data_IF_880191417888
#
_entry.id   IF_880191417888
#
_cell.length_a   1.000
_cell.length_b   1.000
_cell.length_c   1.000
_cell.angle_alpha   90.00
_cell.angle_beta   90.00
_cell.angle_gamma   90.00
#
_symmetry.space_group_name_H-M   'P 1'
#
loop_
_entity.id
_entity.type
_entity.pdbx_description
1 polymer ?
#
# COMPACT_ATOMS: atom_id res chain seq x y z
N UNK A 1 17.14 24.35 47.52
CA UNK A 1 17.19 22.99 46.92
C UNK A 1 15.82 22.75 46.73
N UNK A 2 15.04 23.38 45.84
CA UNK A 2 14.06 22.65 45.45
C UNK A 2 13.24 23.20 43.99
N UNK A 3 13.86 23.92 43.40
CA UNK A 3 14.32 24.64 42.24
C UNK A 3 14.97 24.07 40.95
N UNK A 4 16.00 23.03 41.04
CA UNK A 4 16.38 22.69 40.11
C UNK A 4 15.67 20.86 39.63
N UNK A 5 14.29 20.78 39.83
CA UNK A 5 13.78 19.33 39.57
C UNK A 5 12.85 20.17 38.23
N UNK A 6 12.89 20.93 38.07
CA UNK A 6 11.81 21.67 36.51
C UNK A 6 12.00 21.46 35.36
N UNK A 7 13.54 21.52 35.35
CA UNK A 7 13.96 21.49 33.80
C UNK A 7 14.28 20.26 33.29
N UNK A 8 14.57 19.06 34.16
CA UNK A 8 14.55 17.84 33.63
C UNK A 8 13.06 17.11 32.63
N UNK A 9 11.86 17.87 33.14
CA UNK A 9 10.92 16.82 32.68
C UNK A 9 10.28 17.64 31.16
N UNK A 10 11.30 18.37 30.89
CA UNK A 10 11.22 19.45 29.69
C UNK A 10 12.08 18.55 27.98
N UNK A 11 12.66 17.25 28.91
CA UNK A 11 13.30 16.50 27.60
C UNK A 11 12.62 15.39 27.33
N UNK A 12 11.50 14.65 27.29
CA UNK A 12 10.62 13.84 27.41
C UNK A 12 9.67 13.93 25.96
N UNK A 13 9.65 14.79 25.12
CA UNK A 13 9.12 14.61 23.71
C UNK A 13 9.87 14.96 23.02
N UNK A 14 10.89 13.12 23.18
CA UNK A 14 11.49 12.76 21.78
C UNK A 14 10.50 12.49 20.98
N UNK A 15 9.93 13.30 20.07
CA UNK A 15 9.26 12.92 18.76
C UNK A 15 10.14 12.04 18.23
N UNK A 16 9.88 10.74 18.27
CA UNK A 16 10.69 9.55 17.68
C UNK A 16 9.84 9.62 16.35
N UNK A 17 10.44 10.60 15.74
CA UNK A 17 10.34 10.52 13.93
C UNK A 17 10.14 8.82 13.53
N UNK A 18 9.00 8.52 12.89
CA UNK A 18 9.03 6.95 12.69
C UNK A 18 9.59 6.62 11.08
N UNK A 19 10.83 5.90 11.29
CA UNK A 19 11.92 6.06 10.12
C UNK A 19 10.81 4.91 9.26
N UNK A 20 10.62 5.46 8.06
CA UNK A 20 10.38 4.28 7.16
C UNK A 20 10.76 3.01 7.02
N UNK A 21 10.07 2.18 7.23
CA UNK A 21 10.87 0.76 6.74
C UNK A 21 11.58 0.27 5.63
N UNK A 22 12.08 -0.76 5.75
CA UNK A 22 13.49 -1.12 4.34
C UNK A 22 12.32 -1.65 3.28
N UNK A 23 10.94 -1.78 3.33
CA UNK A 23 10.06 -1.62 2.03
C UNK A 23 9.78 -0.53 1.64
N UNK A 24 9.23 0.50 2.60
CA UNK A 24 8.83 1.56 2.04
C UNK A 24 10.05 2.26 1.56
N UNK A 25 11.35 1.76 2.06
CA UNK A 25 12.34 3.05 1.51
C UNK A 25 12.67 2.22 0.08
N UNK A 26 12.56 0.93 -0.02
CA UNK A 26 12.89 0.36 -1.47
C UNK A 26 11.82 0.60 -2.37
N UNK A 27 10.94 0.51 -1.97
CA UNK A 27 9.63 1.51 -3.01
C UNK A 27 9.88 2.65 -3.55
N UNK A 28 10.28 3.53 -2.45
CA UNK A 28 11.06 5.33 -2.68
C UNK A 28 12.32 5.16 -3.36
N UNK A 29 13.15 4.26 -3.57
CA UNK A 29 14.28 4.47 -4.39
C UNK A 29 14.37 3.76 -5.36
N UNK A 30 13.60 2.59 -5.46
CA UNK A 30 13.43 1.51 -6.43
C UNK A 30 13.20 1.65 -7.82
N UNK A 31 12.76 1.27 -8.74
CA UNK A 31 12.29 1.18 -10.20
C UNK A 31 10.89 2.20 -10.36
N UNK A 32 10.85 2.73 -11.86
CA UNK A 32 9.76 3.84 -11.54
C UNK A 32 8.31 3.62 -11.28
N UNK A 33 7.87 1.94 -11.55
CA UNK A 33 6.42 1.79 -10.92
C UNK A 33 6.73 1.57 -9.27
N UNK A 34 7.96 1.00 -8.61
CA UNK A 34 7.74 0.87 -7.32
C UNK A 34 7.87 2.70 -6.38
N UNK A 35 8.67 3.87 -7.15
CA UNK A 35 8.05 5.37 -6.68
C UNK A 35 7.10 5.79 -7.10
N UNK A 36 6.49 5.59 -8.16
CA UNK A 36 4.87 5.82 -8.77
C UNK A 36 3.70 5.37 -7.84
N UNK A 37 4.05 3.94 -7.28
CA UNK A 37 3.15 3.82 -5.67
C UNK A 37 3.69 4.04 -4.82
N UNK A 38 4.88 4.79 -4.39
CA UNK A 38 5.25 4.83 -2.63
C UNK A 38 4.46 6.57 -3.05
N UNK A 39 4.86 7.39 -3.94
CA UNK A 39 3.93 8.47 -4.09
C UNK A 39 2.92 8.46 -4.16
N UNK A 40 2.22 8.05 -4.87
CA UNK A 40 0.59 7.77 -4.28
C UNK A 40 -0.06 7.41 -3.09
N UNK A 41 0.67 6.06 -2.04
CA UNK A 41 0.77 5.66 -0.98
C UNK A 41 1.18 7.14 -0.30
N UNK A 42 2.15 7.53 -0.52
CA UNK A 42 2.31 9.36 0.58
C UNK A 42 1.32 9.78 0.23
N UNK A 43 1.13 10.09 -0.97
CA UNK A 43 0.13 11.22 -1.08
C UNK A 43 -1.67 10.88 -0.25
N UNK A 44 -1.86 9.30 -0.26
CA UNK A 44 -2.89 9.11 0.13
C UNK A 44 -2.98 9.23 1.74
N UNK A 45 -2.03 8.86 2.27
CA UNK A 45 -1.32 8.77 4.06
C UNK A 45 -1.71 10.74 4.35
N UNK A 46 -1.10 11.24 3.49
CA UNK A 46 -1.00 13.00 3.82
C UNK A 46 -2.27 13.38 3.80
N UNK A 47 -3.44 13.00 2.78
CA UNK A 47 -5.14 13.15 2.55
C UNK A 47 -5.34 12.68 3.49
N UNK A 48 -5.52 11.99 4.91
CA UNK A 48 -6.02 11.01 5.40
C UNK A 48 -5.67 11.40 6.81
N UNK A 49 -4.00 11.69 7.20
CA UNK A 49 -3.70 11.95 8.15
C UNK A 49 -3.07 13.60 8.53
N UNK A 50 -2.83 14.51 7.53
CA UNK A 50 -2.86 15.52 7.19
C UNK A 50 -1.48 15.83 8.04
N UNK A 51 -1.19 16.73 8.89
CA UNK A 51 0.45 17.10 9.32
C UNK A 51 0.35 15.98 10.46
N UNK A 52 -0.23 14.91 10.86
CA UNK A 52 0.19 13.79 12.10
C UNK A 52 1.62 12.88 11.01
N UNK A 53 2.53 13.37 10.85
CA UNK A 53 3.69 12.79 10.36
C UNK A 53 3.71 11.04 10.61
N UNK A 54 3.74 10.81 11.62
CA UNK A 54 3.91 9.53 12.31
C UNK A 54 3.17 8.42 11.97
N UNK A 55 1.20 9.34 11.74
CA UNK A 55 0.36 8.32 11.26
C UNK A 55 0.88 8.00 9.30
N UNK A 56 1.17 9.39 8.93
CA UNK A 56 1.45 9.43 7.44
C UNK A 56 2.60 8.37 7.28
N UNK A 57 3.59 8.41 7.95
CA UNK A 57 4.70 7.30 8.16
C UNK A 57 4.52 5.58 8.37
N UNK A 58 3.44 5.46 9.49
CA UNK A 58 3.17 4.44 9.90
C UNK A 58 1.81 4.22 8.15
N UNK A 59 0.69 4.44 8.07
CA UNK A 59 0.23 4.16 6.97
C UNK A 59 1.19 3.86 5.71
N UNK A 60 2.08 4.60 5.21
CA UNK A 60 2.96 4.37 4.58
C UNK A 60 3.71 2.94 4.12
N UNK A 61 4.14 2.78 5.59
CA UNK A 61 4.71 1.35 6.24
C UNK A 61 3.55 0.47 5.43
N UNK A 62 3.03 0.30 6.32
CA UNK A 62 1.62 -0.56 6.51
C UNK A 62 1.11 -0.75 4.66
N UNK A 63 1.14 -0.05 3.50
CA UNK A 63 0.53 0.07 2.89
C UNK A 63 1.52 -0.80 1.91
N UNK A 64 2.88 0.31 1.76
CA UNK A 64 4.10 -0.61 1.33
C UNK A 64 4.21 -2.08 1.34
N UNK A 65 4.36 -2.66 2.67
CA UNK A 65 4.63 -3.55 3.27
C UNK A 65 3.05 -5.19 2.33
N UNK A 66 2.20 -4.24 2.52
CA UNK A 66 0.74 -5.18 1.80
C UNK A 66 1.37 -5.39 0.20
N UNK A 67 1.58 -3.81 -0.41
CA UNK A 67 1.48 -4.14 -1.46
C UNK A 67 2.89 -5.25 -2.16
N UNK A 68 4.02 -5.34 -1.38
CA UNK A 68 5.15 -6.20 -1.46
C UNK A 68 4.76 -7.33 -1.41
N UNK A 69 3.96 -8.06 -0.38
CA UNK A 69 3.89 -8.78 0.19
C UNK A 69 2.67 -9.45 -1.09
N UNK A 70 1.44 -8.76 -1.53
CA UNK A 70 0.60 -9.24 -2.47
C UNK A 70 1.73 -9.98 -4.07
N UNK A 71 2.82 -8.70 -4.23
CA UNK A 71 3.50 -8.67 -5.10
C UNK A 71 4.40 -9.81 -5.35
N UNK A 72 4.83 -10.02 -4.05
CA UNK A 72 6.51 -11.32 -4.11
C UNK A 72 6.34 -12.47 -3.39
N UNK A 73 4.63 -12.67 -3.14
CA UNK A 73 4.18 -13.78 -2.79
C UNK A 73 4.18 -15.06 -4.41
N UNK A 74 3.96 -15.88 -4.08
CA UNK A 74 4.10 -16.63 -5.47
C UNK A 74 3.62 -16.38 -6.68
N UNK A 75 4.45 -15.89 -7.58
CA UNK A 75 2.86 -15.14 -9.01
C UNK A 75 2.32 -16.59 -9.44
N UNK A 76 2.76 -17.56 -9.80
CA UNK A 76 2.51 -18.59 -9.98
C UNK A 76 1.00 -19.45 -9.18
N UNK A 77 0.79 -19.31 -8.22
CA UNK A 77 -0.13 -19.67 -7.45
C UNK A 77 -1.48 -18.81 -6.41
N UNK A 78 -0.99 -17.46 -7.05
CA UNK A 78 -2.08 -16.32 -6.94
C UNK A 78 -3.29 -16.85 -7.55
N UNK A 79 -4.71 -16.69 -6.43
CA UNK A 79 -5.88 -16.82 -7.00
C UNK A 79 -6.21 -15.88 -7.63
N UNK A 80 -5.85 -15.08 -9.08
CA UNK A 80 -6.32 -13.76 -9.69
C UNK A 80 -7.48 -13.60 -9.53
N UNK A 81 -8.72 -14.23 -9.79
CA UNK A 81 -10.16 -13.73 -9.56
C UNK A 81 -10.07 -13.19 -8.00
N UNK A 82 -10.13 -13.59 -7.00
CA UNK A 82 -9.97 -13.39 -5.73
C UNK A 82 -9.05 -12.05 -4.93
N UNK A 83 -7.67 -12.03 -6.26
CA UNK A 83 -7.23 -10.68 -6.25
C UNK A 83 -7.99 -9.45 -7.00
N UNK A 84 -8.61 -9.45 -8.00
CA UNK A 84 -8.99 -8.99 -8.59
C UNK A 84 -10.17 -7.77 -7.96
N UNK A 85 -10.95 -8.90 -7.48
CA UNK A 85 -11.68 -8.56 -6.42
C UNK A 85 -11.59 -7.87 -5.20
N UNK A 86 -10.62 -8.01 -4.64
CA UNK A 86 -10.16 -7.84 -3.54
C UNK A 86 -9.75 -5.75 -3.88
N UNK A 87 -8.92 -6.07 -5.22
CA UNK A 87 -8.27 -4.57 -5.70
C UNK A 87 -9.91 -3.83 -5.43
N UNK A 88 -10.87 -4.58 -6.75
CA UNK A 88 -12.08 -3.61 -6.75
C UNK A 88 -12.90 -3.34 -5.93
N UNK A 89 -12.63 -3.85 -4.92
CA UNK A 89 -13.50 -3.99 -2.93
C UNK A 89 -13.20 -2.25 -2.56
N UNK A 90 -11.89 -2.13 -2.55
CA UNK A 90 -10.66 -1.16 -1.91
C UNK A 90 -10.26 -0.11 -2.91
N UNK A 91 -10.61 -0.29 -4.41
CA UNK A 91 -10.39 1.40 -4.81
C UNK A 91 -10.26 2.58 -4.15
N UNK A 92 -9.69 3.37 -4.17
CA UNK A 92 -9.58 4.74 -3.94
C UNK A 92 -10.20 5.29 -4.69
N UNK A 93 -11.29 6.47 -4.37
CA UNK A 93 -12.52 7.36 -5.17
C UNK A 93 -12.10 8.18 -4.85
N UNK A 94 -10.79 8.90 -4.18
CA UNK A 94 -10.10 9.85 -5.30
C UNK A 94 -9.14 9.54 -6.63
N UNK A 95 -8.85 8.44 -6.52
CA UNK A 95 -8.61 7.97 -8.02
C UNK A 95 -9.01 7.54 -8.94
N UNK A 96 -10.96 7.11 -8.97
CA UNK A 96 -11.54 7.10 -9.62
C UNK A 96 -11.28 6.78 -10.89
N UNK A 97 -10.68 8.29 -11.35
CA UNK A 97 -10.83 8.25 -12.94
C UNK A 97 -9.43 7.44 -13.37
N UNK A 98 -8.41 8.01 -12.64
CA UNK A 98 -7.05 6.79 -13.26
C UNK A 98 -7.22 5.41 -12.85
N UNK A 99 -7.94 4.55 -12.29
CA UNK A 99 -8.37 3.03 -11.86
C UNK A 99 -9.13 2.64 -13.02
N UNK A 100 -10.40 3.78 -13.35
CA UNK A 100 -11.29 3.23 -14.66
C UNK A 100 -10.28 3.30 -15.82
N UNK A 101 -9.42 4.07 -15.91
CA UNK A 101 -8.12 3.97 -17.42
C UNK A 101 -7.28 3.14 -17.60
N UNK A 102 -7.19 2.97 -16.14
CA UNK A 102 -6.41 1.56 -16.08
C UNK A 102 -7.17 0.10 -16.19
N UNK A 103 -8.16 0.24 -16.32
CA UNK A 103 -9.40 -0.80 -16.34
C UNK A 103 -9.32 -1.04 -18.24
N UNK A 104 -9.20 -0.01 -18.35
CA UNK A 104 -9.44 -0.21 -20.21
C UNK A 104 -7.87 -0.17 -20.59
N UNK A 105 -7.46 -0.17 -19.63
CA UNK A 105 -5.95 -0.51 -20.56
C UNK A 105 -5.89 -2.37 -20.40
N UNK A 106 -6.20 -2.87 -18.97
CA UNK A 106 -6.22 -4.58 -19.29
C UNK A 106 -6.77 -4.79 -20.14
N UNK A 107 -8.41 -4.40 -20.24
CA UNK A 107 -9.38 -4.94 -21.46
C UNK A 107 -8.64 -5.05 -22.74
N UNK A 108 -8.11 -3.71 -23.15
CA UNK A 108 -7.34 -3.42 -24.41
C UNK A 108 -6.15 -5.04 -24.20
N UNK A 109 -5.42 -5.38 -23.20
CA UNK A 109 -4.03 -6.17 -23.33
C UNK A 109 -4.96 -7.67 -23.98
N UNK A 110 -4.42 -7.60 -25.20
CA UNK A 110 -4.58 -9.67 -25.63
C UNK A 110 -4.48 -10.43 -25.23
N UNK A 111 -5.99 -11.53 -24.67
CA UNK A 111 -5.96 -12.73 -23.85
C UNK A 111 -5.00 -13.25 -23.58
N UNK A 112 -3.87 -13.02 -24.67
CA UNK A 112 -2.53 -14.11 -24.78
C UNK A 112 -1.39 -13.43 -23.88
N UNK A 113 -1.48 -12.38 -23.22
CA UNK A 113 -0.99 -11.58 -22.62
C UNK A 113 -0.83 -11.16 -21.46
N UNK A 114 -1.15 -12.29 -20.56
CA UNK A 114 -2.07 -12.43 -19.26
C UNK A 114 -0.52 -11.72 -18.44
N UNK A 115 0.75 -11.98 -18.56
CA UNK A 115 1.43 -11.25 -18.07
C UNK A 115 1.96 -9.72 -17.62
N UNK A 116 1.41 -9.02 -18.97
CA UNK A 116 1.33 -7.73 -19.47
C UNK A 116 0.06 -7.69 -18.26
N UNK A 117 -1.28 -7.85 -18.35
CA UNK A 117 -2.65 -7.71 -17.47
C UNK A 117 -2.23 -7.75 -15.85
N UNK A 118 -1.35 -8.98 -15.70
CA UNK A 118 -1.05 -9.00 -13.89
C UNK A 118 0.00 -7.94 -13.81
N UNK A 119 0.85 -7.09 -14.67
CA UNK A 119 2.09 -6.36 -14.37
C UNK A 119 0.83 -5.08 -14.35
N UNK A 120 -0.15 -4.52 -15.12
CA UNK A 120 -1.42 -3.78 -15.05
C UNK A 120 -1.51 -4.23 -13.56
N UNK A 121 -1.89 -5.06 -12.97
CA UNK A 121 -2.75 -5.09 -11.63
C UNK A 121 -2.00 -4.21 -10.26
N UNK A 122 -0.71 -3.86 -10.71
CA UNK A 122 0.31 -3.32 -9.52
C UNK A 122 -0.07 -2.31 -8.87
N UNK A 123 -0.72 -1.43 -10.60
CA UNK A 123 -0.91 0.09 -10.57
C UNK A 123 -1.89 0.80 -9.90
N UNK A 124 -2.92 -0.36 -9.75
CA UNK A 124 -4.06 0.61 -9.13
C UNK A 124 -3.96 0.85 -7.65
N UNK A 125 -4.84 2.09 -7.91
CA UNK A 125 -4.74 2.60 -6.86
C UNK A 125 -5.86 2.71 -6.23
N UNK A 126 -5.57 1.85 -4.66
CA UNK A 126 -6.18 1.21 -3.64
C UNK A 126 -5.59 1.01 -2.71
N UNK A 127 -6.42 0.79 -1.13
CA UNK A 127 -6.09 0.69 0.09
C UNK A 127 -5.24 -0.75 0.13
N UNK A 128 -3.89 -1.00 -0.12
CA UNK A 128 -3.44 -2.36 -0.43
C UNK A 128 -3.56 -3.08 0.73
N UNK A 129 -2.91 -2.59 2.33
CA UNK A 129 -3.21 -3.49 3.55
C UNK A 129 -4.91 -3.89 3.83
N UNK A 130 -6.09 -2.92 3.13
CA UNK A 130 -7.02 -3.50 2.79
C UNK A 130 -7.48 -4.81 1.92
N UNK A 131 -6.51 -4.83 0.56
CA UNK A 131 -6.45 -5.71 -0.25
C UNK A 131 -6.00 -6.80 0.08
N UNK A 132 -4.94 -6.79 0.98
CA UNK A 132 -4.40 -7.70 1.59
C UNK A 132 -4.85 -8.48 2.27
N UNK A 133 -5.74 -8.26 3.99
CA UNK A 133 -6.76 -8.20 4.46
C UNK A 133 -7.74 -9.67 3.61
N UNK A 134 -8.73 -8.52 2.50
CA UNK A 134 -9.54 -9.54 2.02
C UNK A 134 -8.84 -10.44 1.46
N UNK A 135 -7.79 -9.94 0.66
CA UNK A 135 -7.51 -11.29 -0.32
C UNK A 135 -7.38 -12.82 1.08
N UNK A 136 -6.61 -12.57 1.90
CA UNK A 136 -6.24 -13.76 3.00
C UNK A 136 -7.53 -14.26 3.19
N UNK A 137 -8.23 -13.29 3.47
CA UNK A 137 -9.72 -13.83 4.19
C UNK A 137 -10.48 -14.92 2.99
N UNK A 138 -10.24 -14.02 1.85
CA UNK A 138 -11.75 -14.75 0.88
C UNK A 138 -10.22 -16.43 0.49
N UNK A 139 -9.07 -16.28 0.34
CA UNK A 139 -8.42 -17.33 0.10
C UNK A 139 -8.52 -18.53 1.63
N UNK A 140 -8.39 -18.00 2.55
CA UNK A 140 -9.16 -19.42 3.36
C UNK A 140 -10.22 -19.45 3.58
N UNK A 141 -11.03 -19.14 3.26
CA UNK A 141 -12.68 -19.41 3.02
C UNK A 141 -13.12 -20.40 1.64
N UNK A 142 -11.60 -20.10 0.37
CA UNK A 142 -11.94 -21.02 -0.21
C UNK A 142 -11.11 -22.41 -0.04
N UNK A 143 -10.34 -22.45 0.98
CA UNK A 143 -9.41 -23.47 1.71
C UNK A 143 -9.99 -24.26 2.14
N UNK A 144 -10.86 -23.48 2.94
CA UNK A 144 -11.96 -24.59 4.32
C UNK A 144 -13.47 -25.17 4.01
N UNK A 145 -13.13 -24.95 2.29
CA UNK A 145 -14.68 -25.41 1.50
C UNK A 145 -14.10 -26.71 0.76
#
# INVERSE_FOLDING_TARGET
>A
MKRLFLLILLFFSVSSYGQLNDIAQKMKEGAPAQKEMYSYIKAAAERKWDSNYQMIEYEVNIQAESWMYLFNYNKLEMDIKIFINSITKWLDDNEKKYNIDLFKEINKVSKKDKIMALVLLYKFRCNWQMVKYEYDLQLRAKENL
#
